data_IF_018748901702
#
_entry.id   IF_018748901702
#
_cell.length_a   1.000
_cell.length_b   1.000
_cell.length_c   1.000
_cell.angle_alpha   90.00
_cell.angle_beta   90.00
_cell.angle_gamma   90.00
#
_symmetry.space_group_name_H-M   'P 1'
#
loop_
_entity.id
_entity.type
_entity.pdbx_description
1 polymer ?
#
# COMPACT_ATOMS: atom_id res chain seq x y z
N UNK A 1 0.36 39.17 17.22
CA UNK A 1 0.93 38.10 16.89
C UNK A 1 -0.30 36.94 17.87
N UNK A 2 -0.58 36.12 16.19
CA UNK A 2 -1.68 35.43 16.58
C UNK A 2 -0.54 34.11 17.31
N UNK A 3 -1.26 33.29 18.14
CA UNK A 3 -0.87 32.44 18.82
C UNK A 3 -1.25 31.28 18.09
N UNK A 4 -0.53 31.01 16.89
CA UNK A 4 -0.51 29.77 15.78
C UNK A 4 -0.06 28.56 16.64
N UNK A 5 -0.50 28.52 18.27
CA UNK A 5 -0.70 27.16 18.68
C UNK A 5 -1.91 26.04 17.78
N UNK A 6 -1.12 25.71 16.51
CA UNK A 6 -2.12 25.31 15.52
C UNK A 6 -1.36 23.48 15.82
N UNK A 7 -1.69 22.99 16.87
CA UNK A 7 -1.98 22.21 18.05
C UNK A 7 -0.34 20.56 17.14
N UNK A 8 0.37 21.16 18.01
CA UNK A 8 1.66 20.71 16.87
C UNK A 8 1.55 19.17 16.88
N UNK A 9 1.06 18.68 18.08
CA UNK A 9 0.73 16.88 18.60
C UNK A 9 0.23 16.52 17.65
N UNK A 10 -1.02 17.09 17.33
CA UNK A 10 -2.09 16.39 16.37
C UNK A 10 -1.60 16.05 14.95
N UNK A 11 -0.94 17.03 14.54
CA UNK A 11 -0.28 17.68 13.14
C UNK A 11 0.89 16.40 12.99
N UNK A 12 1.89 16.04 14.11
CA UNK A 12 2.63 15.22 14.15
C UNK A 12 2.38 13.54 14.34
N UNK A 13 0.65 13.39 15.07
CA UNK A 13 0.54 11.80 15.31
C UNK A 13 -0.44 11.69 13.91
N UNK A 14 -0.99 12.74 13.25
CA UNK A 14 -1.80 12.39 11.50
C UNK A 14 -0.37 12.38 10.81
N UNK A 15 0.83 13.00 10.71
CA UNK A 15 2.27 12.58 9.75
C UNK A 15 2.51 11.25 10.34
N UNK A 16 2.60 10.42 11.81
CA UNK A 16 3.44 9.73 11.98
C UNK A 16 2.10 8.24 11.42
N UNK A 17 1.37 8.35 11.42
CA UNK A 17 0.30 7.26 11.03
C UNK A 17 0.29 7.30 9.82
N UNK A 18 0.35 8.65 8.98
CA UNK A 18 0.35 8.91 7.10
C UNK A 18 1.65 8.17 6.89
N UNK A 19 2.82 8.44 7.43
CA UNK A 19 4.05 8.19 7.06
C UNK A 19 4.52 6.72 6.47
N UNK A 20 3.89 5.98 7.28
CA UNK A 20 3.98 4.24 7.50
C UNK A 20 3.16 3.80 5.51
N UNK A 21 2.14 4.75 5.16
CA UNK A 21 1.22 4.28 4.48
C UNK A 21 2.11 5.27 3.22
N UNK A 22 2.79 6.63 3.10
CA UNK A 22 3.47 7.20 2.07
C UNK A 22 4.88 6.41 1.80
N UNK A 23 5.39 5.68 2.86
CA UNK A 23 6.52 5.22 2.86
C UNK A 23 6.17 3.84 1.65
N UNK A 24 5.34 3.09 1.80
CA UNK A 24 4.59 2.25 1.18
C UNK A 24 4.36 2.30 -0.09
N UNK A 25 3.62 3.33 -0.31
CA UNK A 25 3.40 3.18 -1.93
C UNK A 25 4.45 3.66 -2.59
N UNK A 26 5.27 4.39 -1.84
CA UNK A 26 6.64 5.06 -2.78
C UNK A 26 7.54 3.69 -2.60
N UNK A 27 7.44 2.75 -2.12
CA UNK A 27 8.26 1.53 -2.59
C UNK A 27 7.77 0.74 -3.12
N UNK A 28 6.31 1.06 -3.11
CA UNK A 28 5.48 0.14 -4.48
C UNK A 28 5.35 0.89 -6.06
N UNK A 29 5.85 1.69 -6.07
CA UNK A 29 6.07 2.43 -7.07
C UNK A 29 7.37 2.13 -7.45
N UNK A 30 8.34 2.34 -6.63
CA UNK A 30 9.46 2.22 -6.75
C UNK A 30 10.27 0.78 -6.62
N UNK A 31 9.46 -0.34 -6.70
CA UNK A 31 9.76 -1.74 -6.71
C UNK A 31 10.28 -2.19 -8.30
N UNK A 32 11.56 -2.64 -7.71
CA UNK A 32 12.64 -2.99 -8.50
C UNK A 32 12.82 -4.78 -8.39
N UNK A 33 12.26 -5.43 -8.15
CA UNK A 33 12.62 -7.02 -7.78
C UNK A 33 11.41 -7.85 -8.01
N UNK A 34 11.71 -9.03 -8.48
CA UNK A 34 10.74 -10.22 -8.76
C UNK A 34 11.66 -11.11 -7.59
N UNK A 35 12.23 -11.00 -6.76
CA UNK A 35 12.89 -11.99 -5.91
C UNK A 35 11.74 -12.02 -4.31
N UNK A 36 11.04 -13.47 -4.30
CA UNK A 36 9.89 -13.74 -3.58
C UNK A 36 10.23 -13.43 -2.38
N UNK A 37 11.58 -13.41 -1.61
CA UNK A 37 11.97 -13.19 -0.31
C UNK A 37 11.63 -11.26 -0.45
N UNK A 38 12.10 -10.50 -0.98
CA UNK A 38 11.97 -9.23 -1.20
C UNK A 38 10.48 -9.07 -1.37
N UNK A 39 9.72 -9.40 -1.91
CA UNK A 39 8.46 -9.34 -2.18
C UNK A 39 7.53 -9.64 -1.22
N UNK A 40 7.84 -10.94 0.20
CA UNK A 40 7.48 -11.22 0.75
C UNK A 40 7.70 -10.37 2.45
N UNK A 41 8.93 -9.67 2.37
CA UNK A 41 9.29 -8.22 3.40
C UNK A 41 8.28 -7.22 2.60
N UNK A 42 7.79 -6.84 1.47
CA UNK A 42 6.93 -6.06 1.18
C UNK A 42 5.42 -6.35 1.62
N UNK A 43 5.34 -7.57 1.45
CA UNK A 43 4.15 -7.85 1.52
C UNK A 43 3.54 -7.99 3.33
N UNK A 44 4.38 -7.95 4.06
CA UNK A 44 4.39 -7.19 6.07
C UNK A 44 4.58 -6.46 6.20
N UNK A 45 4.87 -5.47 5.01
CA UNK A 45 4.71 -3.95 5.44
C UNK A 45 3.22 -3.21 4.67
N UNK A 46 2.93 -4.15 3.83
CA UNK A 46 1.29 -3.96 3.19
C UNK A 46 0.66 -4.42 4.66
N UNK A 47 0.84 -5.72 5.43
CA UNK A 47 -0.20 -6.30 6.65
C UNK A 47 0.00 -5.30 7.68
N UNK A 48 0.67 -4.67 7.64
CA UNK A 48 0.94 -3.60 9.09
C UNK A 48 0.20 -2.42 8.50
N UNK A 49 0.07 -1.62 7.58
CA UNK A 49 -0.31 -0.70 7.46
C UNK A 49 -2.45 -1.21 6.93
N UNK A 50 -2.04 -2.32 6.55
CA UNK A 50 -4.51 -3.33 6.44
C UNK A 50 -4.24 -2.75 8.15
N UNK A 51 -3.72 -4.01 9.01
CA UNK A 51 -3.80 -3.75 10.42
C UNK A 51 -3.73 -2.13 11.29
N UNK A 52 -2.69 -1.45 10.98
CA UNK A 52 -2.77 -0.44 11.97
C UNK A 52 -3.06 0.66 11.75
N UNK A 53 -3.53 0.24 10.09
CA UNK A 53 -4.21 2.22 10.05
C UNK A 53 -5.51 2.08 9.92
N UNK A 54 -6.59 0.88 10.13
CA UNK A 54 -7.80 0.64 10.16
C UNK A 54 -8.70 1.47 9.30
N UNK A 55 -7.91 1.84 8.39
CA UNK A 55 -8.50 2.95 6.91
C UNK A 55 -8.51 2.27 5.49
N UNK A 56 -7.57 1.43 5.33
CA UNK A 56 -7.38 0.81 4.18
C UNK A 56 -7.95 -0.29 3.88
N UNK A 57 -9.34 -0.86 3.98
CA UNK A 57 -9.74 -2.73 3.27
C UNK A 57 -8.57 -3.05 2.54
N UNK A 58 -8.76 -4.59 2.50
CA UNK A 58 -8.06 -5.47 1.68
C UNK A 58 -8.34 -5.12 -0.04
N UNK A 59 -9.37 -4.68 0.06
CA UNK A 59 -10.00 -4.23 -1.45
C UNK A 59 -9.54 -3.35 -2.18
N UNK A 60 -9.05 -2.24 -1.44
CA UNK A 60 -8.51 -0.83 -1.70
C UNK A 60 -6.97 -0.90 -1.80
N UNK A 61 -6.57 -2.12 -1.31
CA UNK A 61 -4.92 -1.93 -0.93
C UNK A 61 -4.54 -2.98 -2.66
N UNK A 62 -5.56 -3.91 -3.11
CA UNK A 62 -5.56 -5.12 -3.73
C UNK A 62 -5.87 -3.77 -5.42
N UNK A 63 -6.99 -2.99 -5.03
CA UNK A 63 -7.14 -2.58 -6.21
C UNK A 63 -5.87 -1.22 -6.27
N UNK A 64 -4.98 -0.42 -5.74
CA UNK A 64 -3.61 0.47 -5.65
C UNK A 64 -3.13 -0.49 -6.38
N UNK A 65 -2.42 -1.93 -5.66
CA UNK A 65 -1.57 -2.31 -6.39
C UNK A 65 -1.70 -2.70 -8.07
N UNK A 66 -2.98 -2.96 -8.57
CA UNK A 66 -2.95 -3.82 -9.64
C UNK A 66 -3.34 -2.11 -10.31
N UNK A 67 -3.25 -1.21 -10.37
CA UNK A 67 -3.49 0.53 -10.87
C UNK A 67 -2.12 1.39 -10.50
N UNK A 68 -1.01 0.34 -10.07
CA UNK A 68 0.45 0.64 -10.48
C UNK A 68 1.11 -0.20 -11.55
N UNK A 69 0.39 -1.05 -11.77
CA UNK A 69 0.88 -2.44 -13.41
C UNK A 69 1.77 -1.32 -14.01
N UNK A 70 0.36 -0.56 -15.22
CA UNK A 70 0.60 0.60 -16.09
C UNK A 70 2.09 1.25 -16.11
N UNK A 71 2.21 1.71 -14.47
CA UNK A 71 3.22 2.64 -14.64
C UNK A 71 4.46 1.71 -14.34
N UNK A 72 4.82 0.38 -14.21
CA UNK A 72 5.98 0.45 -13.76
C UNK A 72 6.11 -1.69 -14.32
N UNK A 73 5.26 -1.30 -15.45
CA UNK A 73 4.87 -3.21 -16.18
C UNK A 73 6.13 -4.13 -16.36
N UNK A 74 7.53 -3.64 -16.03
CA UNK A 74 8.43 -4.66 -16.18
C UNK A 74 8.25 -5.61 -14.74
N UNK A 75 7.48 -5.47 -13.64
CA UNK A 75 7.83 -6.04 -12.55
C UNK A 75 6.31 -6.41 -12.56
N UNK A 76 5.29 -6.48 -13.22
CA UNK A 76 3.87 -7.04 -13.40
C UNK A 76 3.35 -8.18 -12.49
N UNK A 77 4.57 -9.45 -12.61
CA UNK A 77 4.52 -10.45 -12.01
C UNK A 77 4.73 -10.06 -10.43
N UNK A 78 5.27 -9.20 -9.94
CA UNK A 78 5.78 -8.98 -8.73
C UNK A 78 4.47 -8.34 -7.75
N UNK A 79 3.40 -7.46 -8.74
CA UNK A 79 2.08 -7.04 -8.36
C UNK A 79 1.60 -7.92 -8.18
N UNK A 80 1.38 -8.76 -9.64
CA UNK A 80 0.29 -9.95 -9.29
C UNK A 80 0.31 -11.29 -8.11
N UNK A 81 1.97 -11.28 -7.74
CA UNK A 81 2.28 -11.48 -6.41
C UNK A 81 1.66 -11.37 -5.32
N UNK A 82 1.89 -9.96 -5.36
CA UNK A 82 1.58 -9.45 -4.04
C UNK A 82 0.10 -9.54 -3.74
N UNK A 83 -1.07 -9.05 -5.19
CA UNK A 83 -2.00 -8.79 -5.33
C UNK A 83 -2.38 -10.08 -4.44
N UNK A 84 -2.11 -11.62 -5.12
CA UNK A 84 -2.56 -12.85 -4.46
C UNK A 84 -2.57 -13.15 -3.23
N UNK A 85 -1.10 -13.03 -2.71
CA UNK A 85 -1.09 -13.10 -1.30
C UNK A 85 -2.67 -12.12 -0.57
N UNK A 86 -2.68 -10.97 -0.77
CA UNK A 86 -4.04 -10.28 -0.24
C UNK A 86 -4.98 -10.80 -0.78
N UNK A 87 -5.36 -11.58 -1.98
CA UNK A 87 -6.53 -11.47 -1.99
C UNK A 87 -6.66 -13.47 -1.59
N UNK A 88 -5.86 -14.29 -1.27
CA UNK A 88 -5.55 -15.44 -0.73
C UNK A 88 -5.90 -15.37 0.93
N UNK A 89 -4.83 -14.29 1.55
CA UNK A 89 -4.93 -13.92 3.09
C UNK A 89 -6.40 -13.21 3.57
N UNK A 90 -6.78 -12.03 2.71
CA UNK A 90 -8.14 -11.38 2.70
C UNK A 90 -9.55 -11.94 2.57
N UNK A 91 -9.40 -12.60 1.59
CA UNK A 91 -10.48 -13.83 0.96
C UNK A 91 -11.27 -12.70 -0.09
N UNK A 92 -10.53 -11.91 -0.69
CA UNK A 92 -10.96 -10.65 -1.38
C UNK A 92 -11.52 -11.55 -2.63
N UNK A 93 -12.57 -11.66 -3.28
CA UNK A 93 -13.07 -12.40 -4.02
C UNK A 93 -13.45 -11.45 -5.48
N UNK A 94 -13.88 -9.84 -5.58
CA UNK A 94 -13.74 -9.45 -6.33
C UNK A 94 -13.29 -7.53 -5.74
N UNK A 95 -13.16 -7.56 -6.94
CA UNK A 95 -12.88 -5.72 -7.21
C UNK A 95 -13.33 -4.85 -7.97
N UNK A 96 -13.88 -4.05 -7.91
CA UNK A 96 -14.79 -2.95 -8.63
C UNK A 96 -13.84 -1.94 -9.30
N UNK A 97 -14.01 -1.74 -10.50
CA UNK A 97 -13.24 -0.20 -11.57
C UNK A 97 -11.41 -0.30 -11.16
N UNK A 98 -10.71 -1.49 -11.58
CA UNK A 98 -9.71 -1.88 -12.41
C UNK A 98 -9.43 -1.28 -13.29
N UNK A 99 -7.89 -0.68 -13.42
CA UNK A 99 -7.57 0.04 -14.92
C UNK A 99 -7.38 -1.30 -15.70
N UNK A 100 -8.06 -1.68 -16.51
CA UNK A 100 -7.20 -2.14 -17.57
C UNK A 100 -6.02 -2.69 -17.75
N UNK A 101 -5.19 -3.72 -17.41
CA UNK A 101 -4.01 -3.90 -17.81
C UNK A 101 -3.46 -4.32 -19.22
#
# INVERSE_FOLDING_TARGET
MSDEDIDLNKFNELQSIYKYCIDLYTALYQLKTEKEEELNSIYKNIRVVLIDSNKNSPQNILKDILDIIPYNNRYTKSYLYLAKLISDEYQVKEISNVISI
#
